data_IF_784228933760
#
_entry.id   IF_784228933760
#
_cell.length_a   1.000
_cell.length_b   1.000
_cell.length_c   1.000
_cell.angle_alpha   90.00
_cell.angle_beta   90.00
_cell.angle_gamma   90.00
#
_symmetry.space_group_name_H-M   'P 1'
#
loop_
_entity.id
_entity.type
_entity.pdbx_description
1 polymer ?
#
# COMPACT_ATOMS: atom_id res chain seq x y z
N UNK A 1 -64.97 -8.21 28.83
CA UNK A 1 -64.24 -8.34 27.17
C UNK A 1 -63.10 -8.41 27.40
N UNK A 2 -62.30 -9.05 26.83
CA UNK A 2 -60.38 -8.85 26.38
C UNK A 2 -59.93 -9.03 27.26
N UNK A 3 -58.99 -9.85 27.89
CA UNK A 3 -58.23 -11.36 26.99
C UNK A 3 -56.47 -11.62 27.44
N UNK A 4 -56.47 -12.24 27.92
CA UNK A 4 -55.08 -12.88 28.71
C UNK A 4 -54.21 -12.23 28.74
N UNK A 5 -52.79 -12.52 29.32
CA UNK A 5 -52.35 -13.69 29.92
C UNK A 5 -50.82 -13.67 30.09
N UNK A 6 -49.87 -13.91 31.27
CA UNK A 6 -48.62 -14.43 31.67
C UNK A 6 -47.51 -13.58 30.70
N UNK A 7 -46.28 -13.06 31.58
CA UNK A 7 -45.87 -13.88 32.69
C UNK A 7 -45.27 -12.95 33.57
N UNK A 8 -45.41 -13.11 34.70
CA UNK A 8 -44.76 -13.22 35.95
C UNK A 8 -43.19 -14.20 36.06
N UNK A 9 -41.88 -14.04 36.03
CA UNK A 9 -40.86 -14.51 36.99
C UNK A 9 -39.69 -13.67 36.88
N UNK A 10 -39.40 -12.79 37.46
CA UNK A 10 -38.66 -13.30 39.19
C UNK A 10 -37.16 -13.29 39.02
N UNK A 11 -36.84 -11.96 39.40
CA UNK A 11 -35.33 -12.66 40.20
C UNK A 11 -34.01 -12.53 39.12
N UNK A 12 -33.17 -11.27 39.42
CA UNK A 12 -32.27 -11.35 40.21
C UNK A 12 -31.58 -12.41 40.60
N UNK A 13 -30.65 -12.85 39.52
CA UNK A 13 -29.85 -13.94 39.85
C UNK A 13 -28.27 -13.04 38.83
N UNK A 14 -27.45 -12.60 40.03
CA UNK A 14 -25.72 -13.04 39.53
C UNK A 14 -25.05 -12.96 38.14
N UNK A 15 -24.50 -11.94 37.30
CA UNK A 15 -23.04 -11.35 38.15
C UNK A 15 -22.54 -12.75 38.64
N UNK A 16 -22.91 -14.12 37.49
CA UNK A 16 -21.58 -14.59 37.40
C UNK A 16 -20.87 -14.19 36.39
N UNK A 17 -19.91 -13.19 36.83
CA UNK A 17 -18.47 -13.59 37.05
C UNK A 17 -18.54 -15.09 37.34
N UNK A 18 -18.77 -15.42 35.83
CA UNK A 18 -17.50 -16.59 35.31
C UNK A 18 -16.42 -16.77 35.66
N UNK A 19 -15.69 -16.59 36.53
CA UNK A 19 -14.28 -16.93 36.99
C UNK A 19 -13.88 -18.39 36.43
N UNK A 20 -14.37 -18.97 35.03
CA UNK A 20 -13.31 -19.80 34.72
C UNK A 20 -12.30 -18.90 34.48
N UNK A 21 -11.39 -18.51 35.35
CA UNK A 21 -10.13 -18.79 35.00
C UNK A 21 -10.30 -19.71 33.74
N UNK A 22 -10.17 -19.73 32.53
CA UNK A 22 -10.14 -19.79 31.61
C UNK A 22 -8.39 -19.44 31.87
N UNK A 23 -7.26 -20.00 32.19
CA UNK A 23 -5.91 -19.36 32.03
C UNK A 23 -5.55 -18.92 30.89
N UNK A 24 -6.30 -18.78 30.05
CA UNK A 24 -6.26 -18.09 28.74
C UNK A 24 -6.67 -16.64 28.69
N UNK A 25 -6.56 -15.76 29.89
CA UNK A 25 -6.92 -14.54 29.41
C UNK A 25 -6.46 -13.38 28.84
N UNK A 26 -6.87 -13.34 27.16
CA UNK A 26 -6.01 -12.69 26.21
C UNK A 26 -6.57 -11.39 26.09
N UNK A 27 -6.95 -10.75 26.99
CA UNK A 27 -7.78 -9.38 27.01
C UNK A 27 -7.18 -8.46 27.65
N UNK A 28 -5.70 -8.71 28.34
CA UNK A 28 -5.19 -7.80 29.46
C UNK A 28 -4.66 -6.54 28.37
N UNK A 29 -4.66 -6.32 27.12
CA UNK A 29 -4.17 -5.27 25.96
C UNK A 29 -2.90 -5.59 25.67
N UNK A 30 -2.08 -6.47 26.41
CA UNK A 30 -0.70 -7.12 26.05
C UNK A 30 -0.83 -8.34 24.40
N UNK A 31 -1.70 -8.58 24.50
CA UNK A 31 -1.68 -9.40 23.21
C UNK A 31 -2.69 -9.41 21.72
N UNK A 32 -1.28 -9.50 20.91
CA UNK A 32 -2.09 -9.31 19.64
C UNK A 32 -2.72 -10.25 19.06
N UNK A 33 -3.75 -9.76 18.33
CA UNK A 33 -4.58 -10.42 17.39
C UNK A 33 -4.36 -10.97 16.06
N UNK A 34 -4.05 -12.02 15.49
CA UNK A 34 -4.11 -12.14 14.34
C UNK A 34 -4.93 -12.70 13.77
N UNK A 35 -5.85 -12.89 12.96
CA UNK A 35 -7.16 -13.45 12.36
C UNK A 35 -6.76 -14.17 10.57
N UNK A 36 -6.82 -15.31 10.52
CA UNK A 36 -6.47 -15.72 9.09
C UNK A 36 -7.19 -16.65 8.05
N UNK A 37 -7.83 -16.29 7.48
CA UNK A 37 -8.35 -17.54 6.34
C UNK A 37 -7.67 -18.08 5.47
N UNK A 38 -7.98 -18.93 5.33
CA UNK A 38 -7.73 -19.66 3.65
C UNK A 38 -8.44 -21.05 3.33
N UNK A 39 -7.66 -21.21 2.14
CA UNK A 39 -8.71 -22.89 1.62
C UNK A 39 -7.28 -23.73 1.47
N UNK A 40 -7.36 -24.86 1.86
CA UNK A 40 -6.90 -26.17 1.60
C UNK A 40 -7.61 -26.88 0.46
N UNK A 41 -6.84 -26.86 -0.78
CA UNK A 41 -7.20 -27.42 -1.81
C UNK A 41 -7.17 -28.75 -2.46
N UNK A 42 -5.55 -28.93 -1.81
CA UNK A 42 -5.15 -29.82 -1.97
C UNK A 42 -4.46 -30.41 -0.56
N UNK A 43 -4.99 -31.43 0.36
CA UNK A 43 -4.23 -32.13 0.98
C UNK A 43 -3.67 -33.18 1.14
N UNK A 44 -2.44 -33.34 1.89
CA UNK A 44 -1.94 -32.91 2.90
C UNK A 44 -1.93 -31.43 2.80
N UNK A 45 -1.65 -30.22 3.66
CA UNK A 45 -1.66 -28.83 3.37
C UNK A 45 -0.86 -28.46 4.81
N UNK A 46 0.63 -28.24 4.65
CA UNK A 46 1.23 -27.24 5.94
C UNK A 46 1.27 -25.78 6.01
N UNK A 47 0.44 -25.52 6.97
CA UNK A 47 0.65 -23.97 7.14
C UNK A 47 1.17 -23.36 7.81
N UNK A 48 2.35 -22.48 7.37
CA UNK A 48 3.70 -21.68 8.70
C UNK A 48 3.53 -20.64 8.52
N UNK A 49 3.30 -20.13 10.26
CA UNK A 49 3.90 -19.15 10.47
C UNK A 49 4.98 -19.08 10.86
N UNK A 50 5.81 -17.82 11.06
CA UNK A 50 7.02 -17.42 11.60
C UNK A 50 7.20 -16.07 11.92
N UNK A 51 8.45 -15.40 12.69
CA UNK A 51 8.23 -14.46 13.48
C UNK A 51 9.93 -14.00 13.94
N UNK A 52 10.26 -12.80 13.56
CA UNK A 52 11.99 -12.80 13.71
C UNK A 52 12.10 -12.44 15.04
N UNK A 53 11.08 -12.39 16.11
CA UNK A 53 11.55 -12.11 17.22
C UNK A 53 11.68 -13.32 18.57
N UNK A 54 12.57 -12.85 19.17
CA UNK A 54 12.79 -14.20 20.49
C UNK A 54 12.39 -14.76 21.37
N UNK A 55 11.48 -13.73 21.94
CA UNK A 55 10.79 -13.95 22.93
C UNK A 55 9.03 -13.92 22.05
N UNK A 56 8.70 -14.28 21.45
CA UNK A 56 7.36 -14.40 20.91
C UNK A 56 6.46 -15.57 21.93
N UNK A 57 5.80 -15.40 22.77
CA UNK A 57 4.40 -16.31 23.14
C UNK A 57 3.63 -16.38 22.06
N UNK A 58 3.12 -17.17 21.95
CA UNK A 58 2.11 -17.50 20.90
C UNK A 58 1.17 -18.75 21.09
N UNK A 59 -0.06 -18.35 21.17
CA UNK A 59 -1.11 -19.36 21.28
C UNK A 59 -1.89 -19.44 19.91
N UNK A 60 -1.98 -20.57 19.03
CA UNK A 60 -2.58 -20.47 17.79
C UNK A 60 -4.07 -21.58 17.72
N UNK A 61 -4.93 -21.26 17.82
CA UNK A 61 -6.39 -21.93 17.07
C UNK A 61 -6.23 -22.30 15.57
N UNK A 62 -5.90 -23.34 15.17
CA UNK A 62 -5.88 -23.96 13.69
C UNK A 62 -6.98 -24.01 12.99
N UNK A 63 -8.41 -23.30 13.55
CA UNK A 63 -10.12 -23.61 13.12
C UNK A 63 -9.85 -24.79 12.62
N UNK A 64 -9.46 -26.27 13.05
CA UNK A 64 -9.86 -27.74 12.84
C UNK A 64 -10.57 -28.02 14.03
N UNK A 65 -10.13 -27.33 15.12
CA UNK A 65 -10.38 -27.66 16.69
C UNK A 65 -9.38 -27.94 17.16
N UNK A 66 -8.09 -28.09 16.98
CA UNK A 66 -6.91 -28.22 17.39
C UNK A 66 -6.29 -26.38 17.86
N UNK A 67 -5.51 -26.93 19.11
CA UNK A 67 -4.65 -25.59 19.69
C UNK A 67 -3.52 -26.22 20.13
N UNK A 68 -2.36 -25.28 19.36
CA UNK A 68 -1.38 -25.05 20.10
C UNK A 68 -0.46 -23.98 21.05
N UNK A 69 0.05 -24.40 22.09
CA UNK A 69 1.70 -23.32 22.24
C UNK A 69 2.73 -22.81 22.04
N UNK A 70 3.14 -22.37 20.93
CA UNK A 70 4.72 -21.86 20.80
C UNK A 70 5.10 -23.03 19.47
N UNK A 71 3.63 -23.68 18.74
CA UNK A 71 3.93 -24.20 17.86
C UNK A 71 3.59 -23.64 16.62
N UNK A 72 4.36 -23.45 15.53
CA UNK A 72 4.28 -22.48 14.21
C UNK A 72 4.00 -23.61 12.81
N UNK A 73 3.67 -24.58 12.82
CA UNK A 73 3.24 -25.06 12.10
C UNK A 73 2.28 -25.95 12.38
N UNK A 74 1.23 -26.68 10.99
CA UNK A 74 0.18 -27.49 11.51
C UNK A 74 -0.43 -28.11 9.98
N UNK A 75 -0.55 -29.02 9.99
CA UNK A 75 -0.63 -29.72 8.78
C UNK A 75 -2.24 -30.28 8.58
N UNK A 76 -2.75 -29.50 7.66
CA UNK A 76 -4.19 -29.86 7.22
C UNK A 76 -4.54 -31.12 6.01
N UNK A 77 -5.34 -32.21 6.73
CA UNK A 77 -5.41 -33.60 6.01
C UNK A 77 -6.60 -33.35 4.95
N UNK A 78 -7.47 -32.45 6.03
CA UNK A 78 -8.67 -32.46 5.41
C UNK A 78 -8.81 -31.34 4.40
N UNK A 79 -9.64 -31.32 3.37
CA UNK A 79 -9.60 -29.97 2.49
C UNK A 79 -11.34 -29.07 2.88
N UNK A 80 -10.99 -27.52 2.77
CA UNK A 80 -11.91 -27.12 3.64
C UNK A 80 -11.58 -25.93 3.62
N UNK A 81 -12.15 -25.16 3.84
CA UNK A 81 -12.21 -23.44 4.69
C UNK A 81 -11.78 -23.32 5.96
N UNK A 82 -10.56 -23.01 6.21
CA UNK A 82 -10.28 -22.56 7.76
C UNK A 82 -10.04 -21.26 8.38
N UNK A 83 -10.25 -20.92 9.38
CA UNK A 83 -9.77 -19.94 10.23
C UNK A 83 -8.93 -20.17 11.52
N UNK A 84 -7.36 -19.81 10.44
CA UNK A 84 -6.76 -19.59 12.29
C UNK A 84 -6.74 -18.54 12.88
N UNK A 85 -6.74 -18.18 14.14
CA UNK A 85 -6.38 -17.42 15.20
C UNK A 85 -5.47 -17.32 15.89
N UNK A 86 -3.86 -16.49 15.76
CA UNK A 86 -3.30 -16.73 16.49
C UNK A 86 -3.41 -15.32 17.59
N UNK A 87 -2.95 -15.62 18.66
CA UNK A 87 -3.35 -15.05 19.75
C UNK A 87 -0.78 -14.38 19.80
N UNK A 88 -0.80 -13.45 20.08
CA UNK A 88 0.89 -13.49 20.13
C UNK A 88 1.59 -12.22 21.36
N UNK A 89 2.68 -12.31 22.26
CA UNK A 89 2.75 -11.09 22.97
C UNK A 89 4.21 -10.74 22.08
N UNK A 90 4.21 -9.16 22.47
CA UNK A 90 5.53 -8.81 21.57
C UNK A 90 5.64 -8.93 20.04
N UNK A 91 4.96 -9.16 19.62
CA UNK A 91 4.75 -9.45 18.21
C UNK A 91 5.12 -8.36 17.20
N UNK A 92 6.15 -8.21 17.30
CA UNK A 92 6.92 -6.77 16.39
C UNK A 92 6.57 -7.30 15.09
N UNK A 93 6.63 -8.60 14.25
CA UNK A 93 6.96 -8.61 12.90
C UNK A 93 5.64 -9.71 12.87
N UNK A 94 5.13 -10.38 11.72
CA UNK A 94 4.35 -11.63 11.66
C UNK A 94 4.34 -11.87 10.36
N UNK A 95 4.39 -13.33 10.03
CA UNK A 95 4.97 -13.69 8.69
C UNK A 95 3.99 -14.80 8.71
N UNK A 96 3.33 -15.21 7.26
CA UNK A 96 2.77 -16.44 7.38
C UNK A 96 3.54 -17.03 5.57
N UNK A 97 3.51 -18.00 5.99
CA UNK A 97 4.13 -18.67 4.51
C UNK A 97 2.77 -19.56 4.59
N UNK A 98 2.72 -19.49 2.95
CA UNK A 98 1.40 -19.74 2.17
C UNK A 98 0.54 -18.94 1.86
N UNK A 99 -0.81 -19.27 0.53
CA UNK A 99 -1.87 -18.65 0.46
C UNK A 99 -2.55 -18.31 1.64
N UNK A 100 -3.03 -17.28 1.69
CA UNK A 100 -4.41 -16.47 2.64
C UNK A 100 -5.39 -16.15 1.53
N UNK A 101 -6.77 -16.11 2.09
CA UNK A 101 -8.05 -15.28 1.62
C UNK A 101 -7.65 -14.14 2.30
N UNK A 102 -8.15 -14.13 3.62
CA UNK A 102 -8.14 -12.90 4.65
C UNK A 102 -6.66 -13.30 5.46
N UNK A 103 -6.43 -11.40 5.90
CA UNK A 103 -5.79 -11.42 7.11
C UNK A 103 -5.84 -10.10 8.22
N UNK A 104 -6.36 -10.54 8.73
CA UNK A 104 -6.79 -9.11 9.71
C UNK A 104 -5.95 -9.30 11.52
N UNK A 105 -5.06 -8.09 11.11
CA UNK A 105 -3.78 -7.95 12.36
C UNK A 105 -5.10 -6.93 13.29
N UNK A 106 -5.56 -7.47 14.08
CA UNK A 106 -6.36 -7.13 15.32
C UNK A 106 -6.01 -6.45 16.14
N UNK A 107 -6.30 -5.45 16.83
CA UNK A 107 -5.10 -5.24 18.18
C UNK A 107 -3.53 -5.26 18.51
N UNK A 108 -3.27 -5.28 17.52
CA UNK A 108 -1.42 -5.84 17.68
C UNK A 108 -0.85 -4.36 17.90
N UNK A 109 -0.64 -4.22 19.98
CA UNK A 109 0.00 -2.95 20.49
C UNK A 109 1.85 -2.79 19.69
N UNK A 110 2.23 -3.66 19.38
CA UNK A 110 3.83 -3.91 19.58
C UNK A 110 4.24 -4.23 17.84
N UNK A 111 2.95 -4.27 17.23
CA UNK A 111 3.58 -4.71 15.53
C UNK A 111 4.31 -3.00 15.30
N UNK A 112 5.62 -3.33 14.56
CA UNK A 112 5.94 -2.21 13.84
C UNK A 112 6.16 -2.08 12.58
N UNK A 113 6.06 -3.59 12.05
CA UNK A 113 5.94 -4.14 10.77
C UNK A 113 5.01 -5.12 10.60
N UNK A 114 4.66 -5.45 8.91
CA UNK A 114 4.71 -6.70 8.51
C UNK A 114 5.97 -7.11 7.68
N UNK A 115 5.79 -8.41 7.60
CA UNK A 115 6.39 -8.79 6.56
C UNK A 115 6.12 -10.17 6.09
N UNK A 116 4.71 -10.03 5.22
CA UNK A 116 4.25 -10.88 4.48
C UNK A 116 4.65 -11.32 3.48
N UNK A 117 5.98 -12.28 3.36
CA UNK A 117 6.48 -12.88 2.27
C UNK A 117 5.65 -13.75 2.04
N UNK A 118 5.48 -14.01 0.31
CA UNK A 118 5.09 -15.48 -0.07
C UNK A 118 6.57 -15.94 -0.66
N UNK A 119 6.39 -17.03 0.73
CA UNK A 119 7.99 -18.31 0.14
C UNK A 119 7.24 -18.41 -1.35
N UNK A 120 8.64 -18.53 -1.85
CA UNK A 120 8.42 -18.75 -3.20
C UNK A 120 7.63 -19.82 -4.27
N UNK A 121 6.93 -20.93 -3.61
CA UNK A 121 6.31 -22.13 -4.11
C UNK A 121 5.10 -21.67 -4.95
N UNK A 122 5.57 -21.37 -6.19
CA UNK A 122 4.47 -20.60 -7.49
C UNK A 122 3.43 -21.57 -7.40
N UNK A 123 2.35 -21.54 -6.87
CA UNK A 123 1.00 -21.51 -6.92
C UNK A 123 0.09 -20.19 -6.51
N UNK A 124 0.21 -19.39 -7.09
CA UNK A 124 -0.76 -18.22 -6.44
C UNK A 124 -2.06 -18.43 -7.09
N UNK A 125 -2.73 -19.42 -7.40
CA UNK A 125 -3.87 -20.05 -7.44
C UNK A 125 -5.10 -20.23 -6.80
N UNK A 126 -5.05 -18.74 -5.48
CA UNK A 126 -5.91 -18.33 -5.18
C UNK A 126 -6.53 -17.68 -5.98
N UNK A 127 -7.50 -17.94 -6.26
CA UNK A 127 -9.20 -17.28 -7.24
C UNK A 127 -9.54 -16.40 -6.44
N UNK A 128 -9.45 -16.50 -4.94
CA UNK A 128 -10.72 -15.52 -3.85
C UNK A 128 -9.90 -14.32 -3.86
N UNK A 129 -11.02 -13.26 -3.58
CA UNK A 129 -10.52 -11.94 -2.88
C UNK A 129 -9.08 -11.97 -1.74
N UNK A 130 -8.17 -11.20 -2.05
CA UNK A 130 -7.47 -10.77 -0.96
C UNK A 130 -7.60 -10.25 -0.12
N UNK A 131 -8.29 -9.93 1.00
CA UNK A 131 -8.41 -9.28 1.61
C UNK A 131 -7.23 -8.78 3.09
N UNK A 132 -6.85 -7.98 3.46
CA UNK A 132 -5.89 -7.50 4.19
C UNK A 132 -6.45 -6.20 5.17
N UNK A 133 -6.60 -6.50 6.64
CA UNK A 133 -6.92 -5.28 7.46
C UNK A 133 -5.65 -5.27 8.71
N UNK A 134 -5.66 -4.19 8.62
CA UNK A 134 -5.26 -3.30 10.34
C UNK A 134 -5.73 -2.59 11.14
N UNK A 135 -6.16 -3.08 12.13
CA UNK A 135 -6.99 -2.28 12.89
C UNK A 135 -6.69 -2.47 14.30
N UNK A 136 -6.26 -0.99 14.89
CA UNK A 136 -5.77 -0.72 16.35
C UNK A 136 -4.34 -1.13 16.04
N UNK A 137 -3.51 -0.81 15.39
CA UNK A 137 -1.80 -1.29 15.71
C UNK A 137 -0.80 0.44 15.73
N UNK A 138 -1.23 0.40 17.07
CA UNK A 138 -0.78 2.14 17.17
C UNK A 138 0.95 2.50 16.99
N UNK A 139 1.49 0.85 17.24
CA UNK A 139 3.56 1.63 16.16
C UNK A 139 3.64 0.83 15.27
N UNK A 140 2.78 0.31 14.34
CA UNK A 140 2.80 0.09 13.10
C UNK A 140 3.17 1.46 12.24
N UNK A 141 4.45 1.15 11.77
CA UNK A 141 5.44 2.02 10.88
C UNK A 141 5.13 1.74 8.93
N UNK A 142 4.70 0.29 9.33
CA UNK A 142 5.63 -0.03 7.53
C UNK A 142 4.79 -1.14 7.13
N UNK A 143 4.06 -1.51 6.13
CA UNK A 143 3.26 -1.82 5.82
C UNK A 143 4.00 -2.61 4.33
N UNK A 144 4.25 -3.53 4.06
CA UNK A 144 4.50 -4.32 3.07
C UNK A 144 3.31 -5.82 2.50
N UNK A 145 3.08 -5.35 1.32
CA UNK A 145 2.05 -6.14 0.52
C UNK A 145 2.47 -6.61 -0.85
N UNK A 146 3.87 -5.79 -1.11
CA UNK A 146 4.64 -6.58 -2.43
C UNK A 146 3.64 -8.09 -2.80
N UNK A 147 3.25 -7.84 -4.16
CA UNK A 147 2.87 -9.33 -5.34
C UNK A 147 2.14 -9.79 -4.62
N UNK A 148 1.21 -9.36 -3.52
CA UNK A 148 0.34 -9.87 -2.77
C UNK A 148 -1.28 -10.21 -3.62
N UNK A 149 -1.47 -9.59 -4.91
CA UNK A 149 -2.86 -9.18 -5.13
C UNK A 149 -3.72 -8.89 -4.07
N UNK A 150 -3.77 -7.90 -3.79
CA UNK A 150 -4.59 -7.70 -2.41
C UNK A 150 -5.61 -7.04 -3.33
N UNK A 151 -6.86 -7.23 -2.88
CA UNK A 151 -8.08 -6.68 -3.49
C UNK A 151 -8.95 -5.81 -2.64
N UNK A 152 -8.42 -6.36 -1.53
CA UNK A 152 -9.13 -5.18 0.10
C UNK A 152 -8.12 -4.86 1.07
N UNK A 153 -7.74 -3.41 0.95
CA UNK A 153 -6.97 -2.90 2.24
C UNK A 153 -7.75 -1.99 2.67
N UNK A 154 -7.85 -2.41 4.33
CA UNK A 154 -8.53 -1.43 5.82
C UNK A 154 -7.21 -1.25 6.51
N UNK A 155 -7.07 0.30 7.08
CA UNK A 155 -6.17 0.57 7.62
C UNK A 155 -6.63 1.24 8.65
N UNK A 156 -6.85 1.17 9.91
CA UNK A 156 -7.98 1.75 10.92
C UNK A 156 -7.20 1.56 11.96
N UNK A 157 -6.71 3.02 12.51
CA UNK A 157 -6.29 3.92 13.88
C UNK A 157 -4.80 3.18 13.87
N UNK A 158 -3.65 3.11 13.00
CA UNK A 158 -2.81 2.80 12.45
C UNK A 158 -1.65 4.60 12.74
N UNK A 159 -1.44 5.22 13.66
CA UNK A 159 -1.84 6.73 13.37
C UNK A 159 -0.08 7.22 13.43
N UNK A 160 0.52 5.89 12.99
CA UNK A 160 2.10 5.62 12.90
C UNK A 160 2.75 5.47 11.15
N UNK A 161 1.87 4.84 10.63
CA UNK A 161 2.39 4.54 9.45
C UNK A 161 2.74 5.55 8.57
N UNK A 162 4.10 5.43 8.24
CA UNK A 162 5.31 6.08 7.50
C UNK A 162 5.30 5.60 6.25
N UNK A 163 5.33 4.02 5.87
CA UNK A 163 5.65 3.50 4.15
C UNK A 163 4.30 1.91 4.36
N UNK A 164 3.78 2.45 2.97
CA UNK A 164 2.94 1.66 2.67
C UNK A 164 3.38 0.89 1.38
N UNK A 165 3.91 0.13 0.64
CA UNK A 165 3.74 -0.83 -0.04
C UNK A 165 2.85 -1.96 -0.40
N UNK A 166 1.70 -1.62 -1.42
CA UNK A 166 1.07 -2.52 -1.94
C UNK A 166 1.12 -2.72 -3.22
N UNK A 167 1.77 -2.49 -3.94
CA UNK A 167 2.38 -2.84 -5.50
C UNK A 167 1.62 -4.70 -5.43
N UNK A 168 1.50 -4.38 -7.28
CA UNK A 168 1.10 -5.59 -7.31
C UNK A 168 -0.16 -5.94 -7.19
N UNK A 169 -0.80 -4.99 -6.76
CA UNK A 169 -2.64 -5.56 -6.11
C UNK A 169 -3.67 -5.26 -7.01
N UNK A 170 -4.73 -6.09 -6.72
CA UNK A 170 -6.09 -5.97 -7.94
C UNK A 170 -6.97 -4.69 -6.71
N UNK A 171 -6.97 -3.82 -6.48
CA UNK A 171 -7.80 -3.12 -5.72
C UNK A 171 -8.30 -2.30 -6.43
N UNK A 172 -9.47 -1.53 -6.34
CA UNK A 172 -10.66 -1.21 -7.13
C UNK A 172 -10.08 0.34 -6.57
N UNK A 173 -9.75 0.52 -5.23
CA UNK A 173 -9.75 2.47 -4.85
C UNK A 173 -9.18 1.71 -3.53
N UNK A 174 -8.26 2.69 -2.99
CA UNK A 174 -6.95 3.03 -2.42
C UNK A 174 -7.82 4.40 -1.70
N UNK A 175 -8.56 3.90 -0.47
CA UNK A 175 -9.12 5.28 0.09
C UNK A 175 -8.92 5.12 1.67
N UNK A 176 -7.51 6.08 1.95
CA UNK A 176 -6.90 5.88 3.11
C UNK A 176 -6.82 7.05 4.04
N UNK A 177 -6.87 6.97 5.56
CA UNK A 177 -6.85 7.87 6.45
C UNK A 177 -5.36 7.53 7.05
N UNK A 178 -4.28 8.16 6.43
CA UNK A 178 -3.02 7.90 6.86
C UNK A 178 -2.02 8.95 7.01
N UNK A 179 -2.27 10.07 7.75
CA UNK A 179 -1.50 11.36 7.64
C UNK A 179 -0.02 11.64 7.78
N UNK A 180 0.45 10.54 8.70
CA UNK A 180 1.73 10.56 9.16
C UNK A 180 2.91 9.43 7.88
N UNK A 181 1.91 9.47 6.33
CA UNK A 181 2.43 8.51 5.14
C UNK A 181 3.35 9.49 5.26
N UNK A 182 4.24 8.62 4.34
CA UNK A 182 5.49 9.74 3.70
C UNK A 182 6.23 8.66 2.23
N UNK A 183 5.71 7.49 2.38
CA UNK A 183 6.09 6.47 1.36
C UNK A 183 4.68 5.65 0.39
N UNK A 184 4.49 5.97 -0.29
CA UNK A 184 3.41 4.89 -0.78
C UNK A 184 4.04 4.44 -2.54
N UNK A 185 3.84 3.23 -2.24
CA UNK A 185 3.46 2.42 -3.60
C UNK A 185 2.29 1.99 -3.51
N UNK A 186 1.59 1.93 -4.92
CA UNK A 186 0.62 1.52 -5.17
C UNK A 186 0.62 1.52 -7.06
N UNK A 187 1.86 0.64 -6.94
CA UNK A 187 2.09 0.62 -8.61
C UNK A 187 1.49 -0.69 -8.81
N UNK A 188 1.45 -1.07 -10.23
CA UNK A 188 0.95 -2.16 -11.21
C UNK A 188 -0.36 -2.90 -10.71
N UNK A 189 -1.26 -2.04 -10.76
CA UNK A 189 -2.52 -2.79 -10.40
C UNK A 189 -3.89 -1.81 -11.34
N UNK A 190 -5.22 -1.93 -10.85
CA UNK A 190 -6.26 -1.52 -12.05
C UNK A 190 -7.04 0.01 -10.89
N UNK A 191 -5.90 0.69 -10.73
CA UNK A 191 -6.33 2.14 -9.90
C UNK A 191 -7.09 3.02 -10.92
N UNK A 192 -8.44 3.01 -11.52
CA UNK A 192 -8.85 4.17 -11.90
C UNK A 192 -8.73 5.94 -11.43
N UNK A 193 -9.19 5.79 -9.87
CA UNK A 193 -8.29 7.27 -9.40
C UNK A 193 -7.72 7.10 -7.71
N UNK A 194 -6.87 7.94 -7.52
CA UNK A 194 -6.16 8.07 -6.22
C UNK A 194 -6.85 9.44 -5.97
N UNK A 195 -7.00 9.36 -4.67
CA UNK A 195 -7.17 10.53 -3.72
C UNK A 195 -5.83 10.63 -2.68
N UNK A 196 -5.21 11.42 -2.85
CA UNK A 196 -3.75 11.73 -2.21
C UNK A 196 -4.02 13.17 -0.82
N UNK A 197 -5.14 13.44 -1.24
CA UNK A 197 -5.56 14.71 0.30
C UNK A 197 -4.89 14.14 1.63
N UNK A 198 -5.11 13.33 1.72
CA UNK A 198 -5.27 12.49 3.39
C UNK A 198 -3.46 12.07 3.78
N UNK A 199 -2.76 12.37 2.59
CA UNK A 199 -0.95 12.41 3.09
C UNK A 199 -0.38 13.21 2.67
N UNK A 200 -0.58 14.41 3.31
CA UNK A 200 0.13 15.53 3.47
C UNK A 200 1.63 15.59 3.62
N UNK A 201 2.33 14.51 3.84
CA UNK A 201 3.37 14.24 4.35
C UNK A 201 4.21 13.82 3.33
N UNK A 202 3.20 13.11 2.38
CA UNK A 202 4.26 12.03 1.00
C UNK A 202 5.52 12.68 0.71
N UNK A 203 6.49 12.03 0.57
CA UNK A 203 7.42 12.37 -0.01
C UNK A 203 7.91 11.93 -1.42
N UNK A 204 7.48 10.30 -0.99
CA UNK A 204 7.59 9.34 -2.44
C UNK A 204 6.27 8.72 -2.60
N UNK A 205 5.76 8.95 -4.02
CA UNK A 205 4.95 8.45 -4.57
C UNK A 205 5.27 7.18 -5.58
N UNK A 206 4.76 6.32 -5.62
CA UNK A 206 4.69 5.56 -7.53
C UNK A 206 3.34 4.61 -7.58
N UNK A 207 2.72 5.30 -8.36
CA UNK A 207 1.52 4.76 -9.02
C UNK A 207 1.59 4.12 -10.10
N UNK A 208 2.30 3.73 -10.88
CA UNK A 208 2.92 3.45 -12.32
C UNK A 208 1.73 2.36 -12.11
N UNK A 209 1.93 2.00 -13.53
CA UNK A 209 1.48 0.75 -14.26
C UNK A 209 -0.41 0.61 -13.57
N UNK A 210 -1.32 1.76 -13.85
CA UNK A 210 -2.29 1.99 -13.59
C UNK A 210 -3.30 2.28 -14.54
N UNK A 211 -4.84 2.70 -14.04
CA UNK A 211 -5.42 3.48 -15.38
C UNK A 211 -5.85 5.02 -15.24
N UNK A 212 -5.14 5.62 -13.88
CA UNK A 212 -5.21 6.95 -13.87
C UNK A 212 -5.58 7.78 -14.91
N UNK A 213 -6.12 8.78 -14.76
CA UNK A 213 -6.57 9.68 -15.65
C UNK A 213 -6.33 10.81 -15.71
N UNK A 214 -6.39 11.44 -13.93
CA UNK A 214 -6.11 12.56 -13.51
C UNK A 214 -5.39 11.95 -11.93
N UNK A 215 -4.36 13.37 -11.19
CA UNK A 215 -4.01 13.27 -10.07
C UNK A 215 -4.19 14.86 -9.54
N UNK A 216 -4.56 14.75 -8.34
CA UNK A 216 -4.75 15.84 -7.56
C UNK A 216 -3.22 15.82 -6.76
N UNK A 217 -2.57 16.57 -6.90
CA UNK A 217 -1.21 16.50 -5.97
C UNK A 217 -1.03 17.87 -4.74
N UNK A 218 -1.93 18.69 -5.08
CA UNK A 218 -1.67 20.05 -4.24
C UNK A 218 -1.91 20.44 -2.85
N UNK A 219 -1.69 18.99 -1.85
CA UNK A 219 -1.90 19.13 -0.79
C UNK A 219 -0.33 17.97 0.00
N UNK A 220 0.19 17.99 -1.41
CA UNK A 220 1.25 16.99 -1.34
C UNK A 220 2.63 17.64 -1.51
N UNK A 221 2.80 18.84 -1.39
CA UNK A 221 4.03 19.71 -1.26
C UNK A 221 5.38 19.57 -0.67
N UNK A 222 5.44 17.65 0.12
CA UNK A 222 6.37 17.44 0.37
C UNK A 222 7.10 16.49 -0.33
N UNK A 223 6.47 16.47 -1.82
CA UNK A 223 6.69 15.32 -2.79
C UNK A 223 8.39 15.51 -3.03
N UNK A 224 8.87 14.65 -3.67
CA UNK A 224 10.35 14.44 -3.79
C UNK A 224 10.36 13.42 -5.22
N UNK A 225 9.73 12.97 -5.23
CA UNK A 225 9.81 11.45 -6.02
C UNK A 225 8.53 11.07 -7.02
N UNK A 226 7.73 11.43 -7.78
CA UNK A 226 7.15 10.80 -8.49
C UNK A 226 7.21 9.70 -9.45
N UNK A 227 6.59 8.44 -9.82
CA UNK A 227 6.82 7.60 -10.92
C UNK A 227 4.99 7.83 -10.90
N UNK A 228 4.65 8.19 -12.00
CA UNK A 228 3.32 8.02 -12.15
C UNK A 228 3.44 7.81 -13.83
N UNK A 229 4.25 6.90 -14.79
CA UNK A 229 4.09 6.21 -15.84
C UNK A 229 3.07 5.40 -15.64
N UNK A 230 3.39 4.59 -17.00
CA UNK A 230 2.06 3.56 -17.05
C UNK A 230 0.42 3.78 -16.94
N UNK A 231 0.13 5.30 -17.31
CA UNK A 231 -1.08 5.29 -16.60
C UNK A 231 -2.32 5.82 -18.22
N UNK A 232 -3.19 6.82 -17.49
CA UNK A 232 -3.79 6.75 -19.12
C UNK A 232 -4.01 8.84 -18.81
N UNK A 233 -3.09 9.55 -18.17
CA UNK A 233 -2.89 11.10 -17.98
C UNK A 233 -3.07 11.64 -19.22
N UNK A 234 -3.97 12.37 -19.98
CA UNK A 234 -3.97 13.45 -21.04
C UNK A 234 -3.27 14.55 -20.37
N UNK A 235 -3.25 14.92 -19.33
CA UNK A 235 -2.43 16.13 -18.55
C UNK A 235 -1.73 16.56 -17.22
N UNK A 236 -1.52 16.54 -17.08
CA UNK A 236 -0.80 16.61 -15.31
C UNK A 236 0.15 17.71 -15.27
N UNK A 237 0.10 18.56 -13.89
CA UNK A 237 1.04 19.77 -13.12
C UNK A 237 1.23 19.23 -12.07
N UNK A 238 2.89 19.59 -12.05
CA UNK A 238 3.30 19.40 -10.92
C UNK A 238 3.67 20.89 -9.84
N UNK A 239 3.07 21.80 -10.57
CA UNK A 239 3.02 23.33 -10.34
C UNK A 239 3.09 23.69 -8.96
N UNK A 240 4.04 23.69 -7.94
CA UNK A 240 4.54 24.60 -7.12
C UNK A 240 4.97 23.52 -6.09
N UNK A 241 5.44 22.38 -7.00
CA UNK A 241 6.01 21.17 -5.79
C UNK A 241 7.34 21.64 -5.93
N UNK A 242 7.99 22.39 -5.00
CA UNK A 242 9.40 22.93 -4.90
C UNK A 242 10.22 21.98 -4.57
N UNK A 243 10.16 20.96 -3.99
CA UNK A 243 10.58 20.15 -3.50
C UNK A 243 11.10 18.70 -4.51
N UNK A 244 9.89 19.08 -5.51
CA UNK A 244 10.55 17.89 -6.29
C UNK A 244 11.69 17.82 -7.16
N UNK A 245 12.31 16.07 -7.10
CA UNK A 245 13.40 15.62 -7.79
C UNK A 245 13.49 15.13 -8.89
N UNK A 246 12.74 14.32 -8.80
CA UNK A 246 12.74 13.01 -9.96
C UNK A 246 11.03 12.84 -10.30
N UNK A 247 10.74 12.87 -11.87
CA UNK A 247 9.12 13.10 -12.29
C UNK A 247 9.61 11.82 -13.55
N UNK A 248 9.16 10.73 -13.04
CA UNK A 248 8.85 9.45 -14.00
C UNK A 248 7.22 9.48 -14.82
N UNK A 249 7.01 10.44 -15.60
CA UNK A 249 5.26 10.44 -16.12
C UNK A 249 5.24 9.95 -17.98
N UNK A 250 6.49 8.69 -17.89
CA UNK A 250 6.78 8.37 -19.59
C UNK A 250 5.18 7.22 -19.40
N UNK A 251 4.80 7.07 -21.23
CA UNK A 251 4.05 6.17 -21.50
C UNK A 251 2.41 6.62 -20.77
N UNK A 252 1.98 7.99 -21.19
CA UNK A 252 1.11 8.21 -21.10
C UNK A 252 0.21 9.02 -22.26
N UNK A 253 -0.57 9.78 -22.25
CA UNK A 253 -1.26 10.16 -23.09
C UNK A 253 -0.82 11.80 -23.26
N UNK A 254 -0.05 12.29 -22.35
CA UNK A 254 0.28 13.66 -22.35
C UNK A 254 0.46 14.24 -23.24
N UNK A 255 -0.74 15.73 -23.55
CA UNK A 255 -0.47 16.50 -24.50
C UNK A 255 0.06 18.20 -23.82
N UNK A 256 -0.38 18.20 -22.25
CA UNK A 256 0.27 18.96 -21.34
C UNK A 256 1.08 18.08 -20.37
N UNK A 257 2.10 19.19 -19.76
CA UNK A 257 2.99 18.98 -18.87
C UNK A 257 3.16 20.05 -18.05
N UNK A 258 3.24 20.47 -16.87
CA UNK A 258 3.47 21.52 -16.38
C UNK A 258 4.37 21.14 -15.02
N UNK A 259 5.96 22.04 -15.15
CA UNK A 259 6.74 21.72 -14.47
C UNK A 259 7.05 22.90 -13.69
N UNK A 260 6.10 23.97 -13.93
CA UNK A 260 6.74 25.35 -13.36
C UNK A 260 6.76 25.73 -11.97
N UNK A 261 7.61 26.44 -11.28
CA UNK A 261 8.29 25.98 -9.80
C UNK A 261 8.64 24.83 -9.41
N UNK A 262 8.98 23.91 -10.09
CA UNK A 262 9.22 22.39 -9.69
C UNK A 262 11.04 23.16 -9.51
N UNK A 263 11.48 23.85 -8.95
CA UNK A 263 13.33 24.61 -8.63
C UNK A 263 14.23 23.31 -8.12
N UNK A 264 13.59 22.31 -8.16
CA UNK A 264 14.52 21.10 -7.03
C UNK A 264 14.55 20.28 -8.31
N UNK A 265 13.90 20.08 -9.87
CA UNK A 265 13.73 19.20 -10.44
C UNK A 265 15.29 18.89 -11.39
N UNK A 266 15.60 17.14 -10.88
CA UNK A 266 17.19 16.68 -11.55
C UNK A 266 16.95 16.14 -12.48
N UNK A 267 15.49 15.26 -12.60
CA UNK A 267 15.36 14.14 -13.78
C UNK A 267 13.98 14.14 -13.52
N UNK A 268 13.84 13.74 -15.36
CA UNK A 268 12.37 14.25 -16.02
C UNK A 268 12.55 13.33 -17.06
N UNK A 269 12.02 12.20 -17.02
CA UNK A 269 11.41 10.93 -17.59
C UNK A 269 9.35 11.44 -18.18
N UNK A 270 9.61 12.13 -19.55
CA UNK A 270 8.01 12.11 -20.09
C UNK A 270 8.14 11.74 -21.41
N UNK A 271 8.80 10.56 -21.85
CA UNK A 271 8.88 9.61 -22.91
C UNK A 271 7.90 9.07 -23.16
N UNK A 272 7.22 8.78 -24.54
CA UNK A 272 5.92 7.93 -25.16
C UNK A 272 4.68 8.91 -24.70
N UNK A 273 4.62 9.70 -24.67
CA UNK A 273 3.88 10.77 -24.37
C UNK A 273 3.38 11.72 -26.02
N UNK A 274 2.00 12.53 -25.77
CA UNK A 274 1.93 13.35 -27.32
C UNK A 274 2.58 14.81 -27.07
N UNK A 275 3.34 15.26 -26.50
CA UNK A 275 3.60 16.48 -25.87
C UNK A 275 4.41 17.08 -27.07
N UNK A 276 3.84 18.45 -27.58
CA UNK A 276 4.45 19.33 -28.24
C UNK A 276 5.20 20.39 -28.52
N UNK A 277 5.24 20.59 -27.14
CA UNK A 277 5.73 21.75 -26.19
C UNK A 277 6.33 21.41 -25.26
N UNK A 278 7.24 22.09 -24.25
CA UNK A 278 7.39 21.60 -23.08
C UNK A 278 8.66 23.07 -22.28
N UNK A 279 8.13 23.49 -21.49
CA UNK A 279 8.59 24.56 -20.73
C UNK A 279 9.34 24.16 -19.46
N UNK A 280 10.82 24.15 -19.72
CA UNK A 280 11.94 23.92 -18.86
C UNK A 280 12.52 24.74 -18.22
N UNK A 281 11.53 26.07 -17.94
CA UNK A 281 12.43 27.49 -18.24
C UNK A 281 12.86 27.72 -16.26
N UNK A 282 12.18 27.09 -15.49
CA UNK A 282 12.40 27.34 -14.08
C UNK A 282 13.50 26.18 -13.52
N UNK A 283 13.61 25.32 -14.34
CA UNK A 283 14.47 23.76 -13.55
C UNK A 283 15.57 23.80 -14.07
N UNK A 284 16.24 24.61 -13.30
CA UNK A 284 18.01 24.67 -13.65
C UNK A 284 18.85 23.82 -12.99
N UNK A 285 18.22 23.34 -12.22
CA UNK A 285 19.32 22.05 -11.69
C UNK A 285 18.54 20.60 -12.45
N UNK A 286 17.97 20.75 -13.33
CA UNK A 286 18.02 19.77 -14.32
C UNK A 286 19.13 19.02 -15.01
N UNK A 287 19.70 17.98 -14.90
CA UNK A 287 20.97 17.12 -15.38
C UNK A 287 20.78 15.29 -16.11
N UNK A 288 19.01 14.88 -15.77
CA UNK A 288 18.38 14.06 -16.89
C UNK A 288 17.39 14.18 -17.60
N UNK A 289 17.17 14.69 -18.78
CA UNK A 289 16.30 14.61 -19.26
C UNK A 289 15.70 13.83 -20.49
N UNK A 290 14.54 12.85 -20.55
CA UNK A 290 14.37 12.06 -21.36
C UNK A 290 12.72 12.33 -21.84
N UNK A 291 12.89 12.35 -23.10
CA UNK A 291 11.64 12.88 -23.92
C UNK A 291 11.36 12.32 -25.41
N UNK A 292 12.30 10.74 -25.40
CA UNK A 292 11.56 10.41 -26.39
C UNK A 292 10.34 9.82 -26.88
N UNK A 293 9.91 9.67 -28.56
CA UNK A 293 8.45 9.29 -29.04
C UNK A 293 7.43 10.42 -28.22
N UNK A 294 8.17 11.47 -28.60
CA UNK A 294 7.10 12.73 -28.39
C UNK A 294 7.34 14.01 -29.60
N UNK A 295 5.97 14.16 -30.51
CA UNK A 295 5.98 14.98 -31.48
C UNK A 295 6.77 16.54 -30.81
N UNK A 296 7.80 17.19 -29.81
CA UNK A 296 7.72 18.07 -29.61
C UNK A 296 8.57 19.08 -30.53
N UNK A 297 8.12 20.33 -30.50
CA UNK A 297 8.57 21.32 -31.62
C UNK A 297 9.54 22.47 -31.06
N UNK A 298 9.03 22.72 -29.48
CA UNK A 298 10.23 23.78 -28.79
C UNK A 298 10.24 22.79 -27.19
N UNK A 299 11.41 23.61 -26.69
CA UNK A 299 11.72 23.65 -26.00
C UNK A 299 12.07 25.01 -25.02
N UNK A 300 11.61 25.31 -24.00
CA UNK A 300 11.74 26.32 -23.39
C UNK A 300 12.65 26.29 -22.25
N UNK A 301 13.95 26.72 -22.48
CA UNK A 301 15.04 26.35 -21.24
C UNK A 301 15.34 27.81 -20.91
N UNK A 302 16.32 27.61 -19.53
CA UNK A 302 16.64 28.86 -18.67
C UNK A 302 18.01 30.02 -19.43
N UNK A 303 17.92 30.77 -18.81
CA UNK A 303 19.07 31.60 -19.71
C UNK A 303 20.53 31.05 -19.09
N UNK A 304 21.73 30.61 -19.84
CA UNK A 304 22.62 30.64 -19.62
C UNK A 304 22.73 28.76 -20.15
N UNK A 305 21.34 28.00 -20.36
CA UNK A 305 21.18 26.82 -20.84
C UNK A 305 22.56 26.45 -21.84
N UNK A 306 22.84 25.43 -21.50
CA UNK A 306 23.88 24.55 -22.97
C UNK A 306 23.13 22.78 -23.04
N UNK A 307 23.37 22.57 -24.06
CA UNK A 307 22.39 20.98 -24.24
C UNK A 307 23.72 20.47 -23.67
N UNK A 308 25.16 20.88 -23.64
CA UNK A 308 26.13 19.51 -22.94
C UNK A 308 25.68 19.26 -21.44
N UNK A 309 25.33 20.35 -20.56
CA UNK A 309 25.14 20.07 -19.14
C UNK A 309 24.39 19.08 -18.91
N UNK A 310 23.30 18.86 -20.12
CA UNK A 310 22.12 17.74 -19.20
C UNK A 310 21.75 16.46 -20.48
N UNK A 311 22.29 15.21 -19.61
CA UNK A 311 21.76 13.95 -20.53
C UNK A 311 20.76 14.29 -21.19
N UNK A 312 20.46 14.92 -22.47
CA UNK A 312 19.39 14.69 -22.71
C UNK A 312 19.39 13.54 -23.92
N UNK A 313 17.87 12.60 -23.69
CA UNK A 313 17.50 11.78 -24.62
C UNK A 313 16.17 12.20 -25.63
N UNK A 314 16.24 12.85 -26.95
CA UNK A 314 15.17 13.62 -27.64
C UNK A 314 15.13 13.19 -28.99
N UNK A 315 13.78 12.82 -29.35
CA UNK A 315 13.36 11.95 -30.55
C UNK A 315 14.98 12.95 -32.02
N UNK A 316 15.45 11.77 -32.44
CA UNK A 316 15.74 11.81 -33.81
C UNK A 316 14.98 13.51 -34.42
N UNK A 317 15.48 14.60 -34.77
CA UNK A 317 14.76 15.59 -35.21
C UNK A 317 13.79 16.87 -34.54
N UNK A 318 15.02 17.98 -34.54
CA UNK A 318 13.68 19.39 -34.99
C UNK A 318 13.49 20.18 -34.10
N UNK A 319 13.31 19.82 -32.22
CA UNK A 319 12.75 20.60 -31.46
C UNK A 319 14.07 22.01 -31.44
N UNK A 320 13.49 23.24 -31.49
CA UNK A 320 13.87 24.30 -30.92
C UNK A 320 13.91 24.90 -29.53
N UNK A 321 14.83 24.91 -29.03
CA UNK A 321 15.25 25.64 -28.08
C UNK A 321 15.02 26.95 -27.78
N UNK A 322 14.43 27.58 -26.79
CA UNK A 322 14.40 29.01 -26.67
C UNK A 322 14.51 29.38 -25.67
N UNK A 323 14.96 30.42 -25.62
CA UNK A 323 15.34 31.02 -23.52
C UNK A 323 13.52 32.19 -23.09
N UNK A 324 12.93 31.60 -22.76
CA UNK A 324 11.71 32.56 -21.63
C UNK A 324 12.06 33.48 -21.77
N UNK A 325 11.70 34.72 -22.21
CA UNK A 325 12.12 36.13 -21.76
C UNK A 325 11.14 36.71 -20.41
#
# INVERSE_FOLDING_TARGET
MKKYSILFMAIATMLFISCSKDDNDYEDGTWSTVEIAFDVTKPPMTIKLSNSTADLYIHTQWGDGSSSENIYEHTYTTAGRYNIVVKARNMKVFNIHYNYSSIHFKDCPDLIHNNITLDGTTDNSLTVPKVVKFENCPKLTTILLELQKVTNLEIENCPKLETLDCSVHQLQSLNLDCPALTKLDCSMGPLEELNLKNFPLLESLNCSYNQLKNIDLKNNDKLKEVDCSWNQFSNITFKGLDKLKDINCSNNQLTTLNVEDCYELKELNCKFNKLTELDLSDNTKLYSFICLDNPIQTIWVWEGFRSIDVEWSIPYYGAEYKVKQ
#
